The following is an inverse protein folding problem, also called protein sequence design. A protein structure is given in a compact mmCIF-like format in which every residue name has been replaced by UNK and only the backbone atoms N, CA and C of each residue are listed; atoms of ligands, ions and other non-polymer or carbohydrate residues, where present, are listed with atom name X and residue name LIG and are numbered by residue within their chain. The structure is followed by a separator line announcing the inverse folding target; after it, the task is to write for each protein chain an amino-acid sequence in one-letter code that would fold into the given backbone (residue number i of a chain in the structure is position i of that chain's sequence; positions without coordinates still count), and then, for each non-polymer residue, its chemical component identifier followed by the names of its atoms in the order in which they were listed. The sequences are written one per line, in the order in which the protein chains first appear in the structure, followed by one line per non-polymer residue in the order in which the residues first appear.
data_IF_735718869179
#
_entry.id   IF_735718869179
#
_cell.length_a   1.000
_cell.length_b   1.000
_cell.length_c   1.000
_cell.angle_alpha   90.00
_cell.angle_beta   90.00
_cell.angle_gamma   90.00
#
_symmetry.space_group_name_H-M   'P 1'
#
loop_
_entity.id
_entity.type
_entity.pdbx_description
1 polymer ?
#
# COMPACT_ATOMS: atom_id res chain seq x y z
N UNK A 1 -18.36 11.17 -26.69
CA UNK A 1 -18.61 9.69 -26.00
C UNK A 1 -20.58 9.88 -25.68
N UNK A 2 -20.78 10.57 -25.52
CA UNK A 2 -22.43 10.74 -25.22
C UNK A 2 -22.84 10.49 -26.65
N UNK A 3 -22.66 11.65 -27.23
CA UNK A 3 -23.18 11.47 -28.62
C UNK A 3 -23.07 10.12 -29.73
N UNK A 4 -22.10 9.38 -29.45
CA UNK A 4 -21.95 7.60 -29.55
C UNK A 4 -22.87 6.84 -29.18
N UNK A 5 -23.56 7.36 -27.98
CA UNK A 5 -24.57 6.37 -27.04
C UNK A 5 -25.65 7.21 -27.86
N UNK A 6 -25.76 7.78 -28.75
CA UNK A 6 -27.36 8.88 -29.40
C UNK A 6 -28.20 9.50 -28.21
N UNK A 7 -27.40 9.80 -27.13
CA UNK A 7 -28.11 10.69 -26.01
C UNK A 7 -27.33 12.16 -25.94
N UNK A 8 -28.63 12.82 -25.77
CA UNK A 8 -27.99 14.18 -25.55
C UNK A 8 -27.42 14.94 -23.91
N UNK A 9 -27.93 14.18 -23.24
CA UNK A 9 -27.46 14.17 -21.62
C UNK A 9 -27.33 13.03 -20.70
N UNK A 10 -26.73 12.72 -20.17
CA UNK A 10 -25.73 11.33 -19.21
C UNK A 10 -26.91 10.95 -18.26
N UNK A 11 -27.59 9.88 -18.48
CA UNK A 11 -27.98 9.45 -17.32
C UNK A 11 -26.67 8.88 -16.50
N UNK A 12 -27.32 8.59 -15.13
CA UNK A 12 -26.10 8.21 -14.14
C UNK A 12 -25.80 6.93 -14.93
N UNK A 13 -26.39 5.74 -15.04
CA UNK A 13 -25.97 4.86 -15.81
C UNK A 13 -24.90 4.88 -16.92
N UNK A 14 -24.82 5.65 -17.86
CA UNK A 14 -24.26 6.22 -18.89
C UNK A 14 -23.03 6.92 -18.50
N UNK A 15 -23.22 7.50 -17.75
CA UNK A 15 -21.87 8.12 -16.98
C UNK A 15 -21.06 7.59 -16.37
N UNK A 16 -22.19 6.40 -15.51
CA UNK A 16 -21.04 5.25 -14.84
C UNK A 16 -20.19 4.69 -15.84
N UNK A 17 -20.87 4.10 -16.73
CA UNK A 17 -20.18 3.21 -17.61
C UNK A 17 -18.95 4.12 -18.16
N UNK A 18 -19.26 5.12 -18.73
CA UNK A 18 -18.56 6.18 -19.57
C UNK A 18 -17.08 6.07 -18.53
N UNK A 19 -17.36 6.27 -16.94
CA UNK A 19 -16.10 6.36 -16.13
C UNK A 19 -15.40 5.48 -16.11
N UNK A 20 -15.97 4.48 -16.10
CA UNK A 20 -15.79 2.79 -16.36
C UNK A 20 -14.45 2.43 -17.53
N UNK A 21 -14.99 3.39 -18.43
CA UNK A 21 -14.09 3.20 -19.74
C UNK A 21 -13.39 4.17 -20.17
N UNK A 22 -12.83 4.77 -19.53
CA UNK A 22 -12.18 5.98 -19.01
C UNK A 22 -11.01 5.32 -18.09
N UNK A 23 -11.61 4.97 -16.94
CA UNK A 23 -10.40 4.50 -15.75
C UNK A 23 -10.14 3.64 -16.30
N UNK A 24 -10.66 2.49 -17.12
CA UNK A 24 -9.78 1.40 -17.46
C UNK A 24 -8.65 1.66 -18.94
N UNK A 25 -8.56 2.49 -19.59
CA UNK A 25 -7.58 3.35 -20.52
C UNK A 25 -6.72 3.71 -19.82
N UNK A 26 -6.92 4.21 -18.77
CA UNK A 26 -6.26 5.44 -17.83
C UNK A 26 -5.31 4.13 -17.22
N UNK A 27 -5.84 3.08 -16.75
CA UNK A 27 -4.99 2.15 -16.29
C UNK A 27 -3.91 1.30 -16.94
N UNK A 28 -4.89 1.45 -18.34
CA UNK A 28 -3.80 0.54 -18.93
C UNK A 28 -2.61 1.40 -19.84
N UNK A 29 -3.01 2.45 -19.64
CA UNK A 29 -1.75 3.62 -19.82
C UNK A 29 -0.44 4.20 -18.96
N UNK A 30 -1.38 3.94 -17.64
CA UNK A 30 -0.03 3.93 -16.56
C UNK A 30 0.64 2.72 -16.39
N UNK A 31 -0.24 1.54 -16.40
CA UNK A 31 0.77 0.12 -16.87
C UNK A 31 2.02 0.22 -17.96
N UNK A 32 1.15 0.65 -18.74
CA UNK A 32 2.42 0.79 -19.93
C UNK A 32 3.43 1.06 -19.75
N UNK A 33 3.29 2.47 -19.03
CA UNK A 33 3.96 3.37 -18.39
C UNK A 33 4.61 3.51 -17.05
N UNK A 34 5.03 2.48 -16.30
CA UNK A 34 5.31 1.99 -15.08
C UNK A 34 6.51 2.95 -14.93
N UNK A 35 7.87 2.65 -15.47
CA UNK A 35 8.80 3.52 -15.84
C UNK A 35 8.31 4.87 -15.56
N UNK A 36 7.68 5.65 -15.82
CA UNK A 36 7.51 6.71 -16.24
C UNK A 36 7.27 7.93 -14.86
N UNK A 37 8.07 9.19 -14.75
CA UNK A 37 8.28 9.71 -14.23
C UNK A 37 7.35 9.99 -12.79
N UNK A 38 6.02 10.39 -13.63
CA UNK A 38 4.77 11.19 -12.95
C UNK A 38 3.85 10.05 -12.00
N UNK A 39 4.17 8.35 -12.27
CA UNK A 39 3.46 7.59 -12.03
C UNK A 39 4.67 7.02 -10.79
N UNK A 40 5.98 7.60 -10.63
CA UNK A 40 6.83 7.77 -8.93
C UNK A 40 6.57 8.02 -8.21
N UNK A 41 6.91 7.31 -6.81
CA UNK A 41 6.35 7.59 -5.55
C UNK A 41 7.35 7.55 -4.95
N UNK A 42 7.81 8.04 -3.59
CA UNK A 42 8.42 7.88 -2.73
C UNK A 42 7.83 7.91 -1.26
N UNK A 43 8.00 7.14 -0.92
CA UNK A 43 7.38 6.24 0.57
C UNK A 43 8.58 6.23 0.97
N UNK A 44 8.49 7.16 2.80
CA UNK A 44 9.78 6.94 3.60
C UNK A 44 8.94 6.00 4.67
N UNK A 45 9.17 4.43 4.59
CA UNK A 45 8.89 3.76 5.89
C UNK A 45 9.88 4.05 7.06
N UNK A 46 8.96 4.79 8.30
CA UNK A 46 9.59 5.04 9.44
C UNK A 46 9.68 3.53 9.88
N UNK A 47 11.12 3.23 10.62
CA UNK A 47 11.75 1.81 10.72
C UNK A 47 10.96 1.23 12.14
N UNK A 48 10.12 2.22 13.11
CA UNK A 48 9.48 1.50 13.94
C UNK A 48 8.69 0.57 13.78
N UNK A 49 9.15 -0.25 14.17
CA UNK A 49 7.69 -2.10 14.12
C UNK A 49 7.02 -2.00 14.66
N UNK A 50 6.46 -1.90 13.45
CA UNK A 50 4.54 -2.09 13.60
C UNK A 50 4.30 -3.47 13.94
N UNK A 51 4.00 -3.89 15.09
CA UNK A 51 3.74 -5.17 15.33
C UNK A 51 2.63 -5.44 14.88
N UNK A 52 2.57 -5.88 13.64
CA UNK A 52 1.95 -6.05 12.80
C UNK A 52 1.20 -8.06 12.39
N UNK A 53 1.79 -8.37 13.58
CA UNK A 53 1.17 -9.46 13.67
C UNK A 53 1.73 -10.27 15.61
N UNK A 54 0.62 -10.37 16.09
CA UNK A 54 1.15 -11.02 17.58
C UNK A 54 1.55 -12.23 17.41
N UNK A 55 2.12 -13.13 17.39
CA UNK A 55 1.77 -14.76 17.50
C UNK A 55 1.96 -14.82 19.38
N UNK A 56 1.25 -14.66 19.56
CA UNK A 56 1.19 -15.08 21.31
C UNK A 56 0.95 -17.02 21.67
N UNK A 57 1.89 -17.30 21.83
CA UNK A 57 1.70 -18.69 22.31
C UNK A 57 1.56 -18.75 23.59
N UNK A 58 0.71 -19.81 23.88
CA UNK A 58 0.48 -20.36 25.13
C UNK A 58 0.56 -20.71 26.23
N UNK A 59 2.15 -21.18 25.39
CA UNK A 59 3.30 -21.99 26.36
C UNK A 59 4.41 -20.71 26.22
N UNK A 60 5.29 -20.94 27.78
CA UNK A 60 5.87 -19.82 27.84
C UNK A 60 7.21 -20.39 27.75
N UNK A 61 8.26 -19.31 27.41
CA UNK A 61 9.52 -18.71 27.26
C UNK A 61 10.11 -19.00 28.46
N UNK A 62 11.45 -19.58 28.85
CA UNK A 62 12.14 -19.76 29.63
C UNK A 62 13.06 -18.69 29.31
N UNK A 63 14.09 -17.84 29.81
CA UNK A 63 15.05 -16.81 29.85
C UNK A 63 15.57 -16.72 31.19
N UNK A 64 16.80 -16.18 31.03
CA UNK A 64 17.72 -16.30 32.71
C UNK A 64 18.53 -15.00 32.37
N UNK A 65 18.14 -13.67 33.30
CA UNK A 65 18.70 -12.72 33.27
C UNK A 65 20.26 -13.35 33.33
N UNK A 66 20.77 -12.18 31.98
CA UNK A 66 22.20 -11.82 31.54
C UNK A 66 22.60 -13.62 30.39
N UNK A 67 21.35 -13.60 30.08
CA UNK A 67 21.59 -15.16 28.83
C UNK A 67 20.86 -14.62 27.66
N UNK A 68 21.90 -15.08 26.76
CA UNK A 68 21.29 -15.00 25.40
C UNK A 68 20.38 -15.83 24.82
N UNK A 69 20.64 -16.91 25.77
CA UNK A 69 19.42 -18.10 25.21
C UNK A 69 18.47 -18.33 25.63
N UNK A 70 17.62 -18.26 24.92
CA UNK A 70 16.33 -18.34 25.28
C UNK A 70 15.74 -19.69 24.97
N UNK A 71 15.04 -20.63 25.32
CA UNK A 71 14.24 -21.49 25.77
C UNK A 71 12.65 -21.40 25.26
N UNK A 72 12.13 -21.86 24.53
CA UNK A 72 10.51 -22.21 23.79
C UNK A 72 10.10 -23.01 24.52
N UNK A 73 8.73 -23.52 24.68
CA UNK A 73 7.85 -24.30 24.95
C UNK A 73 7.69 -25.56 24.03
N UNK A 74 7.74 -26.90 24.24
CA UNK A 74 8.30 -27.78 23.50
C UNK A 74 6.71 -27.78 21.99
N UNK A 75 5.94 -26.86 22.38
CA UNK A 75 4.96 -27.37 21.36
C UNK A 75 4.92 -25.94 20.21
N UNK A 76 5.85 -24.94 20.73
CA UNK A 76 6.40 -24.14 20.21
C UNK A 76 7.37 -24.04 19.39
N UNK A 77 7.46 -25.09 18.47
CA UNK A 77 8.72 -24.85 17.74
C UNK A 77 9.35 -23.49 16.71
N UNK A 78 10.36 -23.45 17.24
CA UNK A 78 11.49 -22.58 16.64
C UNK A 78 12.09 -22.64 15.36
N UNK A 79 11.84 -21.63 14.61
CA UNK A 79 12.93 -22.52 13.00
C UNK A 79 13.42 -21.66 12.73
N UNK A 80 14.64 -21.55 12.03
CA UNK A 80 15.79 -20.51 11.56
C UNK A 80 15.31 -19.32 10.61
N UNK A 81 13.89 -19.42 10.81
CA UNK A 81 12.95 -18.17 9.77
C UNK A 81 12.49 -16.88 10.53
N UNK A 82 12.67 -17.60 12.07
CA UNK A 82 12.58 -16.64 12.84
C UNK A 82 13.91 -15.78 13.23
N UNK A 83 15.12 -16.17 12.47
CA UNK A 83 16.43 -15.18 12.85
C UNK A 83 15.82 -13.56 12.34
N UNK A 84 15.90 -12.86 13.08
CA UNK A 84 15.75 -11.38 12.53
C UNK A 84 14.74 -11.14 13.85
N UNK A 85 13.19 -11.53 13.89
CA UNK A 85 12.13 -11.21 14.67
C UNK A 85 13.08 -11.03 16.02
N UNK A 86 11.50 -9.90 16.57
CA UNK A 86 12.03 -9.18 17.53
C UNK A 86 11.21 -10.43 18.75
N UNK A 87 12.05 -10.87 19.52
CA UNK A 87 11.26 -11.59 21.04
C UNK A 87 10.94 -10.57 21.75
N UNK A 88 9.41 -10.26 22.09
CA UNK A 88 8.96 -9.53 23.64
C UNK A 88 9.09 -11.10 24.57
N UNK A 89 9.18 -10.73 25.99
CA UNK A 89 8.91 -11.53 27.13
C UNK A 89 7.63 -10.44 27.57
N UNK A 90 6.56 -11.04 27.80
CA UNK A 90 5.60 -10.37 28.29
C UNK A 90 5.33 -9.54 29.62
N UNK A 91 6.22 -10.08 30.51
CA UNK A 91 6.70 -9.40 31.55
C UNK A 91 7.52 -7.89 31.49
N UNK A 92 8.34 -7.89 29.77
CA UNK A 92 9.35 -7.16 29.73
C UNK A 92 8.65 -6.24 28.75
N UNK A 93 9.11 -4.83 28.56
CA UNK A 93 8.89 -3.91 27.75
C UNK A 93 10.02 -3.76 26.64
N UNK A 94 11.28 -4.57 26.90
CA UNK A 94 12.39 -4.75 26.13
C UNK A 94 11.91 -5.63 24.84
N UNK A 95 12.61 -5.37 23.29
CA UNK A 95 12.47 -6.42 22.62
C UNK A 95 13.67 -6.87 22.32
N UNK A 96 14.24 -8.35 22.04
CA UNK A 96 15.54 -8.89 21.68
C UNK A 96 15.17 -9.30 20.49
N UNK A 97 16.32 -9.50 20.01
CA UNK A 97 16.75 -9.59 18.08
C UNK A 97 16.93 -11.11 18.28
N UNK A 98 16.37 -12.25 17.63
CA UNK A 98 16.81 -13.31 17.67
C UNK A 98 17.62 -13.34 16.53
N UNK A 99 19.20 -13.93 17.26
CA UNK A 99 20.36 -13.87 15.98
C UNK A 99 20.36 -14.96 15.45
N UNK A 100 20.31 -16.03 15.98
CA UNK A 100 20.59 -17.57 15.58
C UNK A 100 19.26 -18.25 16.30
N UNK A 101 18.75 -19.60 15.25
CA UNK A 101 17.80 -20.68 16.04
C UNK A 101 19.03 -22.47 16.25
N UNK A 102 19.39 -22.45 17.63
CA UNK A 102 20.19 -23.75 17.44
C UNK A 102 19.77 -24.80 17.93
N UNK A 103 18.28 -25.10 18.36
CA UNK A 103 17.48 -26.11 18.05
C UNK A 103 15.61 -25.66 18.01
N UNK A 104 15.34 -26.86 17.84
CA UNK A 104 13.93 -26.74 17.80
C UNK A 104 13.00 -26.02 18.78
N UNK A 105 13.50 -25.96 19.78
CA UNK A 105 12.87 -25.06 21.50
C UNK A 105 14.21 -24.31 22.00
N UNK A 106 15.16 -23.91 21.03
CA UNK A 106 16.25 -22.77 21.52
C UNK A 106 16.50 -21.57 20.08
N UNK A 107 16.55 -20.64 20.81
CA UNK A 107 16.97 -19.79 19.71
C UNK A 107 18.33 -18.50 21.00
N UNK A 108 19.15 -17.67 19.82
CA UNK A 108 19.90 -17.13 20.45
C UNK A 108 19.26 -15.58 20.26
N UNK A 109 19.23 -14.62 21.21
CA UNK A 109 19.29 -13.31 21.25
C UNK A 109 20.15 -12.38 21.22
N UNK A 110 19.83 -11.49 21.21
CA UNK A 110 20.93 -9.95 21.24
C UNK A 110 19.78 -8.79 21.35
N UNK A 111 20.13 -7.91 22.47
CA UNK A 111 21.59 -8.15 23.64
C UNK A 111 21.11 -9.14 24.34
N UNK A 112 21.97 -9.86 25.70
CA UNK A 112 21.39 -10.86 26.41
C UNK A 112 20.03 -10.02 27.40
N UNK A 113 19.18 -11.03 27.53
CA UNK A 113 17.98 -10.86 28.46
C UNK A 113 18.36 -10.23 29.59
N UNK A 114 17.87 -8.44 30.08
CA UNK A 114 17.77 -7.69 30.81
C UNK A 114 16.59 -7.81 31.74
N UNK A 115 15.04 -8.25 31.59
CA UNK A 115 14.21 -8.02 32.13
C UNK A 115 14.22 -9.07 33.68
N UNK A 116 15.02 -9.74 33.47
CA UNK A 116 15.08 -10.61 35.03
C UNK A 116 16.07 -10.16 35.85
N UNK A 117 16.93 -10.22 37.05
CA UNK A 117 18.16 -10.01 38.09
C UNK A 117 18.28 -10.98 37.46
N UNK A 118 20.10 -11.21 37.45
CA UNK A 118 21.21 -11.62 36.74
C UNK A 118 21.04 -13.13 37.80
N UNK A 119 21.00 -13.80 36.93
CA UNK A 119 21.06 -15.83 36.93
C UNK A 119 19.37 -16.05 37.27
N UNK A 120 18.64 -15.35 37.52
CA UNK A 120 17.61 -15.60 37.73
C UNK A 120 16.46 -16.17 36.48
N UNK A 121 16.20 -17.09 36.38
CA UNK A 121 14.96 -17.63 34.81
C UNK A 121 13.86 -17.29 35.18
N UNK A 122 13.55 -16.97 34.41
CA UNK A 122 11.82 -16.44 34.46
C UNK A 122 11.44 -17.61 33.62
N UNK A 123 10.69 -18.57 33.79
CA UNK A 123 10.23 -19.72 32.99
C UNK A 123 8.35 -19.85 32.76
N UNK A 124 8.24 -20.51 31.61
CA UNK A 124 6.84 -20.26 31.48
C UNK A 124 6.22 -18.74 31.23
N UNK A 125 6.84 -18.41 30.55
CA UNK A 125 6.25 -16.54 30.35
C UNK A 125 5.61 -16.49 29.23
N UNK A 126 4.78 -15.72 28.67
CA UNK A 126 4.41 -15.39 27.94
C UNK A 126 5.12 -14.62 26.76
N UNK A 127 5.22 -15.10 25.55
CA UNK A 127 5.60 -14.45 24.81
C UNK A 127 5.54 -14.17 23.61
N UNK A 128 5.50 -12.81 22.77
CA UNK A 128 5.02 -12.44 21.50
C UNK A 128 6.50 -11.89 20.44
N UNK A 129 6.33 -12.56 18.98
CA UNK A 129 7.30 -12.44 17.59
C UNK A 129 6.57 -11.47 17.48
N UNK A 130 7.42 -10.10 17.55
CA UNK A 130 7.22 -8.84 16.62
C UNK A 130 8.15 -9.16 15.44
N UNK A 131 7.68 -9.15 14.14
CA UNK A 131 7.88 -9.03 12.73
C UNK A 131 7.78 -8.23 12.23
N UNK A 132 9.07 -7.78 11.72
CA UNK A 132 9.25 -6.53 11.08
C UNK A 132 8.58 -6.75 9.38
N UNK A 133 7.50 -6.58 9.39
CA UNK A 133 6.55 -6.68 8.37
C UNK A 133 6.49 -5.02 7.88
N UNK A 134 7.22 -4.34 6.65
CA UNK A 134 6.44 -2.95 6.11
C UNK A 134 5.72 -3.46 4.82
N UNK A 135 4.46 -2.78 5.40
CA UNK A 135 3.35 -2.39 4.17
C UNK A 135 3.89 -1.31 3.46
N UNK A 136 4.18 -1.54 2.01
CA UNK A 136 4.37 -0.42 0.92
C UNK A 136 2.62 -0.03 1.48
N UNK A 137 2.69 1.23 0.85
CA UNK A 137 1.28 2.31 0.64
C UNK A 137 0.45 1.28 -0.53
N UNK A 138 -0.78 0.77 0.10
CA UNK A 138 -2.42 0.31 -0.75
C UNK A 138 -1.94 0.40 -2.26
N UNK A 139 -1.50 1.76 -2.67
CA UNK A 139 -1.38 2.43 -4.23
C UNK A 139 -0.27 1.43 -4.79
N UNK A 140 0.80 0.71 -4.20
CA UNK A 140 2.15 0.67 -4.57
C UNK A 140 1.89 -0.91 -5.71
N UNK A 141 2.29 -0.97 -6.92
CA UNK A 141 1.77 -2.01 -7.84
C UNK A 141 2.75 -2.59 -8.06
N UNK A 142 4.40 -1.49 -7.87
CA UNK A 142 5.88 -2.30 -8.38
C UNK A 142 6.84 -1.36 -7.07
N UNK A 143 7.64 -2.10 -6.37
CA UNK A 143 8.46 -1.31 -5.95
C UNK A 143 9.83 -1.51 -6.73
N UNK A 144 10.04 0.11 -7.29
CA UNK A 144 10.96 0.57 -7.81
C UNK A 144 12.68 0.54 -7.75
N UNK A 145 13.09 0.96 -6.27
CA UNK A 145 14.08 1.03 -6.01
C UNK A 145 14.25 1.02 -4.28
N UNK A 146 14.88 0.59 -3.69
CA UNK A 146 14.76 0.44 -2.14
C UNK A 146 15.99 1.21 -2.04
N UNK A 147 16.16 2.66 -1.39
CA UNK A 147 17.22 3.26 -0.77
C UNK A 147 16.95 3.44 0.89
N UNK A 148 18.37 2.76 1.39
CA UNK A 148 18.14 3.26 2.94
C UNK A 148 19.57 4.31 3.24
N UNK A 149 18.91 5.02 4.29
CA UNK A 149 19.53 6.18 4.80
C UNK A 149 19.79 5.96 6.20
N UNK A 150 21.13 6.04 6.76
CA UNK A 150 21.32 6.13 8.22
C UNK A 150 20.87 7.51 8.07
N UNK A 151 20.06 8.12 8.81
CA UNK A 151 19.93 9.83 9.27
C UNK A 151 20.46 9.72 10.95
N UNK A 152 21.66 10.49 11.60
CA UNK A 152 21.80 10.70 12.67
C UNK A 152 20.60 11.59 13.41
N UNK A 153 20.18 11.98 12.96
CA UNK A 153 19.22 13.40 13.15
C UNK A 153 17.56 12.51 13.27
N UNK A 154 17.38 12.69 14.48
CA UNK A 154 15.78 11.98 15.08
C UNK A 154 14.80 13.14 14.35
N UNK A 155 13.96 12.61 12.88
CA UNK A 155 13.24 13.52 11.91
C UNK A 155 12.04 13.94 12.81
N UNK A 156 12.11 15.08 13.45
CA UNK A 156 10.95 15.99 13.15
C UNK A 156 10.75 16.61 12.33
N UNK A 157 12.16 17.06 11.44
CA UNK A 157 12.59 18.13 10.46
C UNK A 157 12.71 17.84 9.17
N UNK A 158 13.01 16.54 8.96
CA UNK A 158 13.45 16.45 7.68
C UNK A 158 12.52 16.48 6.30
N UNK A 159 12.68 17.27 5.30
CA UNK A 159 11.83 17.27 4.07
C UNK A 159 12.47 16.06 2.91
N UNK A 160 11.24 15.04 2.56
CA UNK A 160 11.34 14.32 1.74
C UNK A 160 12.12 14.50 0.81
N UNK A 161 12.35 15.72 0.06
CA UNK A 161 12.92 15.86 -1.20
C UNK A 161 14.23 15.75 -0.87
N UNK A 162 15.58 15.95 -0.23
CA UNK A 162 16.73 16.27 -0.04
C UNK A 162 17.21 14.43 -0.54
N UNK A 163 16.68 13.17 -0.64
CA UNK A 163 16.76 12.38 -0.64
C UNK A 163 17.69 11.86 -2.58
N UNK A 164 17.07 12.38 -3.29
CA UNK A 164 18.31 12.49 -4.38
C UNK A 164 19.32 13.51 -4.63
N UNK A 165 19.53 13.61 -3.70
CA UNK A 165 20.50 14.75 -3.76
C UNK A 165 22.02 13.75 -2.52
N UNK A 166 21.41 13.19 -1.47
CA UNK A 166 22.34 12.53 -1.10
C UNK A 166 22.78 10.98 -1.69
N UNK A 167 23.33 11.22 -2.83
CA UNK A 167 24.98 10.23 -3.18
C UNK A 167 25.31 9.87 -1.72
N UNK A 168 25.70 8.66 -1.37
CA UNK A 168 26.36 8.35 -0.40
C UNK A 168 27.30 8.87 0.35
N UNK A 169 27.51 10.19 1.02
CA UNK A 169 28.56 11.12 1.01
C UNK A 169 29.61 9.81 1.37
N UNK A 170 30.45 9.73 0.74
CA UNK A 170 31.95 8.86 1.41
C UNK A 170 32.47 9.79 2.70
N UNK A 171 32.39 10.79 2.68
CA UNK A 171 33.44 11.71 3.68
C UNK A 171 32.77 12.37 4.83
N UNK A 172 32.16 11.28 5.48
CA UNK A 172 32.41 11.35 7.21
C UNK A 172 33.72 10.74 7.56
N UNK A 173 34.37 11.36 7.97
CA UNK A 173 35.72 11.19 8.35
C UNK A 173 35.99 9.54 8.98
N UNK A 174 36.23 8.69 8.30
CA UNK A 174 37.38 7.36 9.48
C UNK A 174 36.56 6.27 9.41
N UNK A 175 35.17 5.99 8.78
CA UNK A 175 34.61 4.94 8.62
C UNK A 175 34.46 4.31 7.18
N UNK A 176 35.29 3.23 6.76
CA UNK A 176 34.79 2.87 5.49
C UNK A 176 33.13 1.58 5.36
N UNK A 177 32.64 2.22 5.62
CA UNK A 177 31.21 1.69 5.69
C UNK A 177 30.86 1.72 4.28
N UNK A 178 31.21 0.45 3.34
CA UNK A 178 30.37 0.53 2.12
C UNK A 178 29.02 0.56 2.34
N UNK A 179 28.16 1.02 1.75
CA UNK A 179 26.69 1.03 1.37
C UNK A 179 26.27 -0.29 1.48
N UNK A 180 25.34 -0.78 2.11
CA UNK A 180 25.10 -2.27 2.52
C UNK A 180 23.95 -2.49 1.47
N UNK A 181 24.68 -3.68 0.17
CA UNK A 181 23.35 -3.23 -0.92
C UNK A 181 22.59 -5.04 -0.06
N UNK A 182 21.67 -5.08 0.40
CA UNK A 182 20.64 -5.90 1.38
C UNK A 182 19.60 -6.04 -0.16
N UNK A 183 19.39 -7.64 0.15
CA UNK A 183 18.68 -8.41 -0.92
C UNK A 183 17.23 -8.12 -0.29
N UNK A 184 16.56 -7.14 -1.62
CA UNK A 184 15.08 -7.21 -1.31
C UNK A 184 14.44 -8.46 -1.46
N UNK A 185 13.68 -9.11 -1.11
CA UNK A 185 12.56 -9.92 -1.21
C UNK A 185 11.23 -9.97 -1.58
N UNK A 186 10.56 -9.77 -2.72
CA UNK A 186 9.30 -9.33 -3.17
C UNK A 186 8.23 -10.85 -3.26
N UNK A 187 7.95 -10.98 -2.04
CA UNK A 187 6.72 -11.89 -2.69
C UNK A 187 5.22 -11.67 -2.69
N UNK A 188 4.62 -11.91 -4.11
CA UNK A 188 3.60 -12.14 -4.04
C UNK A 188 2.83 -13.50 -3.35
N UNK A 189 2.08 -13.27 -2.48
CA UNK A 189 1.88 -14.54 -1.57
C UNK A 189 2.85 -15.71 -1.63
N UNK A 190 3.47 -15.94 -0.39
CA UNK A 190 3.57 -17.05 0.30
C UNK A 190 2.87 -18.20 -0.03
N UNK A 191 2.98 -19.37 -0.61
CA UNK A 191 2.17 -20.48 -0.52
C UNK A 191 2.38 -21.51 0.53
N UNK A 192 1.55 -21.61 1.63
CA UNK A 192 1.02 -22.21 2.69
C UNK A 192 2.30 -22.81 3.48
N UNK A 193 3.50 -22.22 3.55
CA UNK A 193 4.84 -22.74 4.39
C UNK A 193 4.41 -22.30 5.83
N UNK A 194 3.30 -21.03 5.99
CA UNK A 194 3.76 -20.23 7.47
C UNK A 194 2.28 -20.24 7.66
N UNK A 195 1.71 -21.01 7.38
CA UNK A 195 0.37 -21.74 7.45
C UNK A 195 -0.65 -21.50 9.30
N UNK A 196 0.43 -22.42 9.97
CA UNK A 196 0.41 -22.68 11.48
C UNK A 196 0.80 -21.93 12.22
N UNK A 197 1.69 -20.91 12.13
CA UNK A 197 2.16 -20.73 13.54
C UNK A 197 2.70 -19.17 13.50
N UNK A 198 2.87 -18.62 12.18
CA UNK A 198 2.63 -17.47 11.91
C UNK A 198 1.67 -17.00 11.11
N UNK A 199 0.13 -16.90 11.66
CA UNK A 199 -1.05 -16.28 11.22
C UNK A 199 -0.28 -15.07 11.56
N UNK A 200 0.47 -13.78 10.99
CA UNK A 200 0.30 -12.66 11.47
C UNK A 200 -1.46 -12.34 10.76
N UNK A 201 -2.23 -12.25 11.91
CA UNK A 201 -3.66 -11.55 12.23
C UNK A 201 -3.25 -10.42 12.28
N UNK A 202 -2.73 -9.64 11.32
CA UNK A 202 -3.27 -8.20 11.39
C UNK A 202 -4.78 -8.73 11.40
N UNK A 203 -5.33 -8.14 12.56
CA UNK A 203 -6.34 -8.62 13.53
C UNK A 203 -7.37 -8.22 12.44
N UNK A 204 -8.23 -9.47 11.47
CA UNK A 204 -8.74 -9.07 10.58
C UNK A 204 -9.86 -8.54 11.08
N UNK A 205 -10.72 -7.36 10.86
CA UNK A 205 -11.63 -7.08 11.31
C UNK A 205 -13.03 -7.85 10.85
N UNK A 206 -13.29 -7.96 11.71
CA UNK A 206 -14.33 -9.36 11.95
C UNK A 206 -15.97 -8.78 12.47
N UNK A 207 -16.54 -8.33 11.07
CA UNK A 207 -17.86 -7.87 11.76
C UNK A 207 -19.10 -8.52 10.79
N UNK A 208 -20.46 -8.38 10.68
CA UNK A 208 -21.17 -8.54 9.55
C UNK A 208 -21.87 -8.10 8.99
N UNK A 209 -21.82 -8.43 7.59
CA UNK A 209 -22.15 -7.81 6.23
C UNK A 209 -23.30 -8.66 5.81
N UNK A 210 -24.21 -7.82 5.15
CA UNK A 210 -25.58 -8.05 4.14
C UNK A 210 -24.93 -7.91 2.78
N UNK A 211 -24.87 -9.12 1.78
CA UNK A 211 -24.30 -9.34 0.98
C UNK A 211 -25.93 -9.94 -0.61
N UNK A 212 -25.67 -9.15 -1.56
CA UNK A 212 -27.03 -9.59 -2.32
C UNK A 212 -25.93 -10.48 -3.48
N UNK A 213 -26.24 -11.66 -4.08
CA UNK A 213 -25.78 -12.22 -5.43
C UNK A 213 -26.41 -11.33 -6.41
N UNK A 214 -25.04 -10.70 -7.01
CA UNK A 214 -25.14 -10.07 -8.35
C UNK A 214 -24.86 -8.32 -8.37
N UNK A 215 -25.18 -8.13 -6.56
CA UNK A 215 -24.71 -7.09 -5.95
C UNK A 215 -23.47 -6.64 -6.27
N UNK A 216 -22.42 -5.33 -6.29
CA UNK A 216 -21.44 -4.84 -6.07
C UNK A 216 -21.56 -3.97 -4.69
N UNK A 217 -22.96 -3.29 -4.28
CA UNK A 217 -22.75 -2.77 -3.17
C UNK A 217 -23.44 -3.64 -1.82
N UNK A 218 -22.28 -3.55 -0.98
CA UNK A 218 -22.71 -4.36 0.38
C UNK A 218 -22.87 -3.42 1.59
N UNK A 219 -23.77 -3.80 2.61
CA UNK A 219 -24.25 -3.03 3.63
C UNK A 219 -23.91 -3.42 4.77
N UNK A 220 -24.01 -2.86 5.65
CA UNK A 220 -23.59 -3.52 7.53
C UNK A 220 -25.05 -4.22 7.46
N UNK A 221 -24.51 -5.85 8.59
CA UNK A 221 -25.36 -6.06 9.14
C UNK A 221 -26.32 -5.29 10.29
N UNK A 222 -27.28 -5.47 10.92
CA UNK A 222 -27.85 -5.09 11.97
C UNK A 222 -26.73 -5.06 13.31
N UNK A 223 -25.79 -5.66 13.17
CA UNK A 223 -24.66 -5.61 14.27
C UNK A 223 -23.65 -5.06 13.95
N UNK A 224 -23.22 -4.56 12.48
CA UNK A 224 -21.87 -4.81 12.10
C UNK A 224 -21.81 -2.82 12.82
N UNK A 225 -20.10 -3.63 13.44
CA UNK A 225 -19.57 -2.12 14.22
C UNK A 225 -19.02 -1.68 13.01
N UNK A 226 -18.88 -0.47 12.88
CA UNK A 226 -18.40 0.59 11.65
C UNK A 226 -16.92 -0.05 11.32
N UNK A 227 -16.84 -0.28 9.92
CA UNK A 227 -15.90 -0.73 8.90
C UNK A 227 -15.39 0.13 9.57
N UNK A 228 -14.93 1.47 9.10
CA UNK A 228 -13.91 2.35 9.77
C UNK A 228 -13.64 2.27 11.31
N UNK A 229 -14.17 1.93 12.27
CA UNK A 229 -13.36 1.44 13.34
C UNK A 229 -12.58 0.01 13.29
N UNK A 230 -12.99 -0.70 12.57
CA UNK A 230 -13.01 -2.65 12.36
C UNK A 230 -11.76 -2.44 11.68
N UNK A 231 -11.18 -1.71 10.86
CA UNK A 231 -9.44 -1.44 10.76
C UNK A 231 -8.39 -0.86 11.45
N UNK A 232 -9.47 -0.14 12.40
CA UNK A 232 -7.87 0.83 12.94
C UNK A 232 -8.29 0.90 14.51
N UNK A 233 -7.68 0.22 15.12
CA UNK A 233 -7.56 0.52 16.72
C UNK A 233 -6.19 1.49 16.83
N UNK A 234 -6.46 2.76 17.31
CA UNK A 234 -7.40 3.42 17.73
C UNK A 234 -7.38 4.67 17.23
N UNK A 235 -7.72 4.89 16.35
CA UNK A 235 -7.43 6.54 15.47
C UNK A 235 -8.75 6.61 14.44
N UNK A 236 -10.11 6.96 15.20
CA UNK A 236 -11.55 6.78 14.11
C UNK A 236 -11.48 7.91 12.72
N UNK A 237 -10.43 8.85 12.50
CA UNK A 237 -11.05 9.33 11.90
C UNK A 237 -10.08 9.76 10.05
N UNK A 238 -9.76 8.17 9.84
CA UNK A 238 -8.81 8.45 8.50
C UNK A 238 -9.47 7.20 7.72
N UNK A 239 -10.27 6.45 7.90
CA UNK A 239 -10.75 5.05 7.74
C UNK A 239 -10.80 5.01 6.24
N UNK A 240 -11.84 6.19 6.00
CA UNK A 240 -12.81 5.89 4.83
C UNK A 240 -11.89 6.34 3.75
N UNK A 241 -10.23 6.61 3.34
CA UNK A 241 -9.60 6.30 2.18
C UNK A 241 -8.43 5.01 2.92
N UNK A 242 -8.41 4.11 3.41
CA UNK A 242 -7.47 2.87 3.66
C UNK A 242 -8.29 2.17 2.71
N UNK A 243 -9.52 1.65 3.24
CA UNK A 243 -9.98 0.22 2.84
C UNK A 243 -10.34 0.12 1.05
N UNK A 244 -10.50 1.33 0.28
CA UNK A 244 -10.47 0.99 -0.94
C UNK A 244 -8.97 0.45 -1.89
N UNK A 245 -9.34 -0.36 -2.61
CA UNK A 245 -8.16 -1.66 -3.16
C UNK A 245 -7.68 -2.58 -2.00
N UNK A 246 -8.34 -3.25 -1.07
CA UNK A 246 -8.32 -4.14 -0.11
C UNK A 246 -9.05 -5.37 -0.37
N UNK A 247 -8.38 -6.30 -0.13
CA UNK A 247 -9.59 -7.38 -0.10
C UNK A 247 -10.33 -7.60 0.61
N UNK A 248 -12.01 -7.97 0.67
CA UNK A 248 -12.96 -8.54 1.80
C UNK A 248 -12.88 -9.89 1.48
N UNK A 249 -13.69 -11.34 2.10
CA UNK A 249 -14.22 -12.21 2.00
C UNK A 249 -15.19 -12.20 3.08
N UNK A 250 -16.52 -13.29 2.25
CA UNK A 250 -17.24 -13.21 3.18
C UNK A 250 -17.97 -14.54 3.88
N UNK A 251 -18.01 -14.74 5.10
CA UNK A 251 -18.68 -15.99 5.99
C UNK A 251 -17.40 -17.10 5.36
N UNK A 252 -18.24 -18.40 4.40
CA UNK A 252 -17.17 -19.16 4.38
C UNK A 252 -16.79 -19.28 3.24
N UNK A 253 -17.23 -18.51 2.00
CA UNK A 253 -16.70 -17.79 1.03
C UNK A 253 -15.33 -18.67 0.40
N UNK A 254 -14.93 -18.76 -0.30
CA UNK A 254 -13.71 -18.92 -0.85
C UNK A 254 -13.27 -17.76 -1.86
N UNK A 255 -14.30 -17.02 -1.96
CA UNK A 255 -14.02 -15.87 -2.86
C UNK A 255 -13.04 -14.60 -2.24
N UNK A 256 -12.35 -14.13 -2.52
CA UNK A 256 -11.81 -12.70 -2.26
C UNK A 256 -12.70 -11.47 -2.99
N UNK A 257 -13.47 -10.60 -2.92
CA UNK A 257 -13.82 -9.15 -3.77
C UNK A 257 -12.56 -8.22 -3.01
N UNK A 258 -12.46 -7.46 -4.19
CA UNK A 258 -11.54 -6.01 -4.16
C UNK A 258 -12.72 -5.11 -3.56
N UNK A 259 -11.89 -4.16 -2.20
CA UNK A 259 -13.00 -3.19 -2.26
C UNK A 259 -12.87 -2.08 -2.93
N UNK A 260 -13.52 -1.34 -3.68
CA UNK A 260 -13.70 -0.73 -5.06
C UNK A 260 -13.87 0.82 -4.00
N UNK A 261 -14.62 0.99 -3.35
CA UNK A 261 -14.82 2.18 -2.65
C UNK A 261 -15.91 2.10 -1.55
N UNK A 262 -15.80 2.62 -0.28
CA UNK A 262 -16.59 2.70 0.84
C UNK A 262 -17.34 4.10 1.02
N UNK A 263 -18.99 3.88 0.94
CA UNK A 263 -19.94 4.78 0.96
C UNK A 263 -20.38 5.13 2.14
N UNK A 264 -20.20 4.39 3.49
CA UNK A 264 -20.37 5.24 4.61
C UNK A 264 -19.53 3.85 5.73
N UNK A 265 -19.97 4.43 7.06
CA UNK A 265 -18.83 3.63 8.15
C UNK A 265 -19.56 2.50 8.07
N UNK A 266 -20.56 1.86 7.35
CA UNK A 266 -21.25 0.55 7.32
C UNK A 266 -21.39 -0.23 5.82
N UNK A 267 -21.22 1.10 4.98
CA UNK A 267 -21.06 0.26 3.27
C UNK A 267 -20.31 0.35 2.20
N UNK A 268 -20.20 -0.41 2.03
CA UNK A 268 -18.86 -0.56 0.25
C UNK A 268 -19.48 -0.94 -0.35
N UNK A 269 -18.46 -0.64 -1.67
CA UNK A 269 -18.88 -1.02 -3.05
C UNK A 269 -17.97 -1.51 -3.40
N UNK A 270 -17.99 -2.93 -3.96
CA UNK A 270 -16.85 -4.15 -4.49
C UNK A 270 -16.49 -3.74 -5.67
N UNK A 271 -15.17 -4.06 -6.49
CA UNK A 271 -14.77 -4.11 -8.02
C UNK A 271 -15.90 -5.02 -8.83
N UNK A 272 -16.70 -5.70 -8.45
CA UNK A 272 -16.88 -7.00 -8.76
C UNK A 272 -18.59 -7.57 -8.00
N UNK A 273 -19.59 -8.01 -8.68
CA UNK A 273 -20.46 -8.24 -8.30
C UNK A 273 -20.44 -9.39 -7.48
N UNK A 274 -20.72 -9.77 -6.42
CA UNK A 274 -20.74 -10.47 -4.99
C UNK A 274 -21.29 -11.94 -5.99
N UNK A 275 -20.96 -12.96 -6.09
CA UNK A 275 -20.74 -14.44 -6.60
C UNK A 275 -21.27 -15.42 -5.72
N UNK A 276 -21.25 -15.17 -3.94
CA UNK A 276 -21.94 -16.09 -3.07
C UNK A 276 -23.24 -16.10 -3.38
N UNK A 277 -23.78 -16.76 -2.50
CA UNK A 277 -25.37 -16.84 -1.76
C UNK A 277 -26.12 -15.37 -0.99
N UNK A 278 -27.05 -15.13 -1.84
CA UNK A 278 -27.67 -13.51 -0.98
C UNK A 278 -27.83 -13.97 0.46
N UNK A 279 -27.41 -13.43 1.21
CA UNK A 279 -27.35 -13.49 2.73
C UNK A 279 -26.82 -12.42 4.04
N UNK A 280 -27.75 -12.35 4.91
CA UNK A 280 -27.58 -10.97 5.82
C UNK A 280 -26.69 -11.63 6.93
N UNK A 281 -26.43 -10.33 8.00
CA UNK A 281 -25.40 -10.72 8.77
C UNK A 281 -24.02 -11.87 8.45
N UNK A 282 -23.90 -11.80 7.21
CA UNK A 282 -22.19 -12.92 7.02
C UNK A 282 -21.17 -12.06 7.25
N UNK A 283 -20.79 -12.64 8.25
CA UNK A 283 -19.60 -12.84 8.72
C UNK A 283 -18.46 -11.94 7.39
N UNK A 284 -17.34 -10.81 7.83
CA UNK A 284 -16.78 -10.74 6.88
C UNK A 284 -14.76 -10.54 7.38
N UNK A 285 -14.11 -10.49 6.58
CA UNK A 285 -12.65 -10.88 7.15
C UNK A 285 -12.15 -9.34 5.79
N UNK A 286 -11.78 -8.62 6.10
CA UNK A 286 -10.78 -7.61 5.37
C UNK A 286 -9.50 -7.65 5.84
N UNK A 287 -8.86 -8.48 4.09
CA UNK A 287 -7.23 -8.34 4.15
C UNK A 287 -6.51 -7.48 3.44
N UNK A 288 -5.32 -7.35 3.69
CA UNK A 288 -4.73 -6.27 2.55
C UNK A 288 -4.81 -6.77 1.13
N UNK A 289 -5.02 -5.79 0.21
CA UNK A 289 -4.70 -5.59 -1.04
C UNK A 289 -3.42 -6.81 -1.04
N UNK A 290 -3.47 -7.10 -2.50
CA UNK A 290 -1.62 -7.42 -3.22
C UNK A 290 -0.60 -6.24 -2.94
N UNK A 291 -0.97 -5.51 -2.08
CA UNK A 291 0.36 -4.33 -1.26
C UNK A 291 1.26 -5.71 -1.29
N UNK A 292 2.66 -4.92 -2.09
CA UNK A 292 3.90 -5.95 -1.84
C UNK A 292 4.31 -5.52 -0.18
N UNK A 293 5.25 -6.48 0.21
CA UNK A 293 5.34 -6.71 1.58
C UNK A 293 6.65 -6.23 1.31
N UNK A 294 7.74 -5.46 1.82
CA UNK A 294 8.90 -5.63 1.96
C UNK A 294 9.45 -6.15 3.28
N UNK A 295 10.29 -7.10 3.07
CA UNK A 295 11.38 -7.27 4.36
C UNK A 295 12.59 -7.46 3.87
N UNK A 296 13.19 -6.47 4.95
CA UNK A 296 14.76 -6.14 5.15
C UNK A 296 15.50 -7.62 5.64
N UNK A 297 16.75 -7.65 5.08
CA UNK A 297 17.65 -8.36 6.03
C UNK A 297 19.04 -7.96 5.57
N UNK A 298 19.48 -7.63 6.59
CA UNK A 298 19.53 -7.71 7.72
C UNK A 298 18.45 -6.60 8.36
N UNK A 299 18.10 -6.28 9.55
CA UNK A 299 17.14 -5.77 9.72
C UNK A 299 17.47 -4.31 10.07
N UNK A 300 16.99 -3.31 9.53
CA UNK A 300 17.04 -1.93 9.66
C UNK A 300 17.16 -1.42 11.45
N UNK A 301 18.07 -0.90 11.79
CA UNK A 301 18.38 -0.26 13.25
C UNK A 301 17.17 0.36 13.29
N UNK A 302 16.60 0.92 14.32
CA UNK A 302 15.89 1.98 14.98
C UNK A 302 16.44 3.21 14.59
N UNK A 303 17.68 3.56 14.09
CA UNK A 303 18.25 4.72 13.59
C UNK A 303 17.71 4.88 12.14
N UNK A 304 17.84 3.73 11.46
CA UNK A 304 17.60 3.78 10.00
C UNK A 304 16.15 4.09 9.33
N UNK A 305 16.32 4.90 8.29
CA UNK A 305 15.53 5.54 7.48
C UNK A 305 15.15 4.30 6.18
N UNK A 306 14.08 3.95 5.90
CA UNK A 306 14.22 3.17 4.39
C UNK A 306 13.06 4.03 3.20
N UNK A 307 13.96 4.76 2.32
CA UNK A 307 12.77 5.31 1.49
C UNK A 307 13.15 4.67 0.63
N UNK A 308 11.53 4.12 0.15
CA UNK A 308 11.09 3.15 -0.96
C UNK A 308 10.35 4.27 -2.14
N UNK A 309 11.03 3.76 -3.08
CA UNK A 309 10.81 4.53 -4.36
C UNK A 309 9.39 3.66 -5.13
N UNK A 310 8.34 3.96 -5.36
CA UNK A 310 7.45 2.54 -6.34
C UNK A 310 6.85 3.45 -7.19
N UNK A 311 6.11 2.51 -7.81
CA UNK A 311 5.59 2.92 -8.87
C UNK A 311 3.89 2.82 -8.19
N UNK A 312 3.08 3.79 -8.41
CA UNK A 312 1.91 3.79 -7.70
C UNK A 312 0.79 3.36 -8.73
N UNK A 313 -0.18 2.67 -8.50
CA UNK A 313 -1.58 2.69 -9.37
C UNK A 313 -1.73 4.19 -9.43
N UNK A 314 -2.50 4.58 -10.37
CA UNK A 314 -2.98 5.79 -11.16
C UNK A 314 -4.41 5.51 -9.57
N UNK A 315 -5.10 6.54 -8.97
CA UNK A 315 -6.36 6.46 -8.49
C UNK A 315 -7.08 6.47 -9.57
N UNK A 316 -8.36 5.96 -9.80
CA UNK A 316 -9.45 5.95 -10.31
C UNK A 316 -10.11 6.74 -10.47
N UNK A 317 -10.67 7.55 -11.37
CA UNK A 317 -11.24 8.90 -11.55
C UNK A 317 -12.97 8.54 -11.15
N UNK A 318 -13.19 9.55 -10.26
CA UNK A 318 -14.51 9.23 -9.50
C UNK A 318 -15.54 10.27 -10.18
N UNK A 319 -15.37 11.31 -10.27
CA UNK A 319 -15.87 12.78 -10.82
C UNK A 319 -15.69 12.82 -12.41
N UNK A 320 -16.47 13.57 -13.15
CA UNK A 320 -16.10 14.22 -14.42
C UNK A 320 -15.22 16.06 -14.10
N UNK A 321 -15.46 16.12 -13.08
CA UNK A 321 -14.18 17.77 -12.75
C UNK A 321 -12.56 16.91 -12.40
N UNK A 322 -12.63 15.42 -12.03
CA UNK A 322 -10.99 14.57 -11.98
C UNK A 322 -10.36 14.91 -13.15
N UNK A 323 -9.08 15.47 -13.06
CA UNK A 323 -7.87 15.00 -14.37
C UNK A 323 -7.24 14.01 -14.26
N UNK A 324 -6.73 13.22 -15.15
CA UNK A 324 -5.70 12.24 -14.98
C UNK A 324 -4.68 12.17 -14.48
N UNK A 325 -3.69 11.90 -13.88
CA UNK A 325 -2.73 12.60 -13.42
C UNK A 325 -1.50 11.73 -14.38
N UNK A 326 -1.83 12.65 -15.20
CA UNK A 326 -0.48 12.37 -16.34
C UNK A 326 -0.34 13.55 -17.57
N UNK A 327 0.57 14.06 -18.06
CA UNK A 327 1.09 15.21 -19.08
C UNK A 327 -0.17 15.49 -19.74
N UNK A 328 -0.50 16.73 -20.20
CA UNK A 328 -2.14 16.91 -20.89
C UNK A 328 -1.97 16.40 -22.23
N UNK A 329 -0.59 16.57 -22.66
CA UNK A 329 -0.32 15.77 -23.86
C UNK A 329 -0.81 13.90 -24.19
N UNK A 330 -0.62 13.72 -23.27
CA UNK A 330 -0.89 12.27 -23.28
C UNK A 330 -2.37 11.83 -23.13
N UNK A 331 -3.16 12.75 -22.62
CA UNK A 331 -4.70 12.79 -22.24
C UNK A 331 -5.51 12.40 -23.52
N UNK A 332 -5.09 12.65 -24.62
CA UNK A 332 -5.64 12.63 -25.61
C UNK A 332 -5.74 10.70 -25.72
N UNK A 333 -4.51 10.03 -25.33
CA UNK A 333 -4.43 8.95 -25.72
C UNK A 333 -5.32 7.87 -24.68
N UNK A 334 -5.26 8.99 -23.78
CA UNK A 334 -6.78 8.05 -22.84
C UNK A 334 -7.91 8.13 -23.04
N UNK A 335 -8.47 9.08 -24.07
CA UNK A 335 -9.46 9.14 -24.89
C UNK A 335 -9.64 8.02 -25.84
N UNK A 336 -8.88 7.62 -26.71
CA UNK A 336 -8.48 7.02 -28.02
C UNK A 336 -9.20 5.33 -27.41
N UNK A 337 -8.43 5.31 -25.53
CA UNK A 337 -8.52 3.86 -25.10
C UNK A 337 -10.23 3.36 -24.48
N UNK A 338 -10.33 5.16 -24.39
CA UNK A 338 -11.90 4.71 -23.30
C UNK A 338 -12.88 5.00 -24.85
N UNK A 339 -12.62 5.05 -25.88
CA UNK A 339 -13.60 5.10 -27.28
C UNK A 339 -13.53 3.27 -27.67
N UNK A 340 -11.96 3.34 -27.63
CA UNK A 340 -12.35 1.97 -27.85
C UNK A 340 -13.17 0.79 -27.17
N UNK A 341 -12.65 1.03 -26.01
CA UNK A 341 -13.73 0.17 -25.19
C UNK A 341 -15.24 0.49 -25.21
N UNK A 342 -15.77 1.99 -25.47
CA UNK A 342 -16.96 2.11 -25.82
C UNK A 342 -17.62 1.41 -26.97
N UNK A 343 -16.44 1.74 -28.23
CA UNK A 343 -17.06 0.95 -29.73
C UNK A 343 -17.25 0.04 -29.44
N UNK A 344 -16.21 -0.92 -28.20
CA UNK A 344 -16.07 -2.54 -28.50
C UNK A 344 -17.31 -2.98 -27.94
N UNK A 345 -17.95 -2.35 -27.04
CA UNK A 345 -19.57 -2.61 -25.73
C UNK A 345 -20.51 -2.13 -27.13
N UNK A 346 -20.73 -1.25 -27.72
CA UNK A 346 -21.05 -1.06 -28.74
C UNK A 346 -21.50 -1.97 -30.32
N UNK A 347 -20.94 -3.07 -29.77
CA UNK A 347 -20.30 -4.01 -31.19
C UNK A 347 -19.96 -3.09 -32.86
N UNK A 348 -19.55 -1.97 -32.82
CA UNK A 348 -19.16 -1.61 -33.72
C UNK A 348 -17.57 -1.40 -33.88
N UNK A 349 -16.98 -2.84 -35.09
CA UNK A 349 -16.04 -3.19 -35.17
C UNK A 349 -15.22 -2.24 -36.31
N UNK A 350 -15.79 -1.74 -37.03
CA UNK A 350 -15.12 -0.37 -38.10
C UNK A 350 -14.39 0.34 -36.71
N UNK A 351 -15.54 0.99 -36.23
CA UNK A 351 -14.86 2.22 -35.19
C UNK A 351 -14.04 1.54 -34.20
N UNK A 352 -14.54 0.63 -33.71
CA UNK A 352 -13.36 -0.61 -32.27
C UNK A 352 -12.41 -0.64 -33.31
N UNK A 353 -11.97 -1.09 -34.21
CA UNK A 353 -10.37 -1.06 -35.04
C UNK A 353 -9.61 0.52 -35.39
N UNK A 354 -10.60 1.16 -35.84
CA UNK A 354 -10.04 2.55 -35.65
C UNK A 354 -9.66 3.07 -34.19
N UNK A 355 -9.84 3.00 -33.38
CA UNK A 355 -9.77 3.58 -32.12
C UNK A 355 -8.23 2.86 -31.72
N UNK A 356 -8.57 0.87 -31.78
CA UNK A 356 -6.83 0.46 -31.45
C UNK A 356 -5.83 0.48 -32.00
N UNK A 357 -6.38 0.95 -32.79
CA UNK A 357 -4.65 1.50 -33.82
C UNK A 357 -4.82 2.75 -33.35
N UNK A 358 -5.25 3.88 -32.99
CA UNK A 358 -4.97 5.30 -32.48
C UNK A 358 -4.15 5.16 -31.20
N UNK A 359 -5.08 4.35 -30.33
CA UNK A 359 -4.14 3.79 -29.27
C UNK A 359 -3.09 3.43 -29.11
N UNK A 360 -2.85 1.94 -29.92
CA UNK A 360 -1.96 1.40 -29.81
C UNK A 360 -0.75 2.45 -30.71
N UNK A 361 -0.69 3.01 -31.28
CA UNK A 361 -0.16 4.64 -31.78
C UNK A 361 0.52 5.42 -30.87
N UNK A 362 -0.72 5.20 -30.03
CA UNK A 362 -0.66 6.66 -28.88
C UNK A 362 0.51 5.83 -27.74
N UNK A 363 0.11 4.25 -27.49
CA UNK A 363 0.87 3.74 -26.77
C UNK A 363 2.42 3.72 -27.21
N UNK A 364 2.91 3.42 -28.06
CA UNK A 364 3.64 3.29 -28.64
C UNK A 364 4.79 4.65 -28.60
N UNK A 365 4.22 5.52 -28.99
CA UNK A 365 5.07 7.07 -29.03
C UNK A 365 5.15 7.68 -27.21
N UNK A 366 4.23 6.89 -26.66
CA UNK A 366 4.70 6.94 -25.18
C UNK A 366 5.71 6.26 -24.94
N UNK A 367 5.37 4.93 -25.52
CA UNK A 367 7.07 3.85 -24.86
C UNK A 367 8.22 4.69 -25.28
N UNK A 368 8.53 4.93 -26.65
CA UNK A 368 9.79 5.71 -27.45
C UNK A 368 9.83 6.67 -26.68
N UNK A 369 9.08 6.93 -25.81
CA UNK A 369 9.37 8.85 -25.71
C UNK A 369 10.13 8.22 -23.89
N UNK A 370 9.27 7.48 -23.04
CA UNK A 370 9.99 6.63 -22.19
C UNK A 370 11.48 6.84 -22.34
N UNK A 371 11.91 5.42 -23.31
CA UNK A 371 13.19 5.59 -23.25
C UNK A 371 13.77 6.17 -24.05
N UNK A 372 13.61 7.24 -24.43
CA UNK A 372 14.38 8.58 -25.03
C UNK A 372 14.76 9.60 -23.53
N UNK A 373 14.10 9.51 -22.71
CA UNK A 373 13.68 10.40 -21.52
C UNK A 373 14.76 10.25 -19.86
N UNK A 374 15.23 8.37 -19.81
CA UNK A 374 16.07 8.53 -19.09
C UNK A 374 17.58 8.68 -18.78
N UNK A 375 17.87 9.35 -20.03
CA UNK A 375 19.49 9.79 -19.75
C UNK A 375 19.43 11.03 -19.83
N UNK A 376 18.90 12.11 -19.66
CA UNK A 376 18.59 13.63 -20.56
C UNK A 376 18.33 14.57 -19.48
N UNK A 377 17.23 14.29 -19.26
CA UNK A 377 16.11 15.12 -18.90
C UNK A 377 15.65 15.79 -17.23
N UNK A 378 16.25 14.47 -16.27
CA UNK A 378 16.40 14.79 -14.70
C UNK A 378 16.82 15.65 -14.72
N UNK A 379 17.72 16.99 -15.27
CA UNK A 379 18.03 18.29 -14.52
C UNK A 379 17.72 19.37 -14.68
N UNK A 380 16.49 19.19 -14.76
CA UNK A 380 14.87 20.27 -14.89
C UNK A 380 14.73 19.91 -13.43
N UNK A 381 14.87 20.59 -12.10
CA UNK A 381 14.50 21.04 -10.63
C UNK A 381 12.96 21.68 -11.76
N UNK A 382 12.07 21.56 -11.12
CA UNK A 382 10.87 21.96 -11.22
C UNK A 382 11.01 23.00 -9.89
N UNK A 383 10.83 24.48 -10.88
CA UNK A 383 10.56 25.40 -9.78
C UNK A 383 9.19 25.52 -9.52
N UNK A 384 9.19 24.57 -8.63
CA UNK A 384 7.40 24.90 -7.96
C UNK A 384 8.02 26.03 -7.00
N UNK A 385 7.23 27.33 -7.22
CA UNK A 385 7.39 28.22 -6.34
C UNK A 385 6.78 28.16 -4.78
N UNK A 386 7.15 28.66 -4.27
CA UNK A 386 6.83 28.17 -2.34
C UNK A 386 5.68 28.50 -2.29
N UNK A 387 4.79 28.43 -2.65
CA UNK A 387 3.37 28.13 -2.43
C UNK A 387 2.51 27.26 -1.49
N UNK A 388 2.33 27.41 -0.59
CA UNK A 388 1.79 26.21 0.75
C UNK A 388 0.46 25.17 -0.25
N UNK A 389 0.66 24.15 0.21
CA UNK A 389 -0.60 23.17 -0.26
C UNK A 389 -1.76 23.63 0.54
N UNK A 390 -2.48 24.37 -0.26
CA UNK A 390 -3.84 24.76 0.54
C UNK A 390 -4.55 24.61 -0.40
N UNK A 391 -5.19 23.06 -0.73
CA UNK A 391 -6.10 23.00 -1.71
C UNK A 391 -7.78 23.75 -0.89
N UNK A 392 -7.49 24.70 -1.69
CA UNK A 392 -9.01 25.57 -1.09
C UNK A 392 -9.77 25.11 -1.94
N UNK A 393 -10.98 24.98 -1.37
CA UNK A 393 -12.35 25.33 -2.01
C UNK A 393 -12.35 26.58 -1.97
N UNK A 394 -13.07 27.46 -3.02
CA UNK A 394 -13.63 28.64 -3.02
C UNK A 394 -13.62 29.57 -3.93
N UNK A 395 -14.51 29.78 -4.51
CA UNK A 395 -15.14 30.81 -5.25
C UNK A 395 -14.05 32.14 -5.64
N UNK A 396 -13.61 32.31 -6.85
CA UNK A 396 -13.05 33.60 -7.23
C UNK A 396 -13.92 34.98 -7.48
N UNK A 397 -14.45 35.75 -6.70
CA UNK A 397 -15.15 36.92 -7.53
C UNK A 397 -14.53 37.40 -8.41
N UNK A 398 -15.81 38.05 -9.40
CA UNK A 398 -15.64 38.77 -10.42
C UNK A 398 -14.73 39.53 -9.83
N UNK A 399 -13.74 40.61 -10.98
CA UNK A 399 -13.80 41.85 -10.50
C UNK A 399 -12.66 42.71 -11.22
N UNK A 400 -12.66 42.52 -12.37
CA UNK A 400 -11.37 43.19 -13.62
C UNK A 400 -12.52 44.39 -13.97
N UNK A 401 -12.32 45.41 -13.71
CA UNK A 401 -12.64 46.41 -14.44
C UNK A 401 -11.92 47.14 -15.70
N UNK A 402 -12.10 47.37 -16.76
CA UNK A 402 -11.51 47.72 -17.87
C UNK A 402 -10.87 49.11 -17.63
N UNK A 403 -9.93 49.62 -18.10
CA UNK A 403 -9.30 50.60 -18.07
C UNK A 403 -9.50 51.91 -18.84
N UNK A 404 -9.77 53.21 -17.74
CA UNK A 404 -10.46 54.15 -18.61
C UNK A 404 -9.33 54.72 -19.85
N UNK A 405 -10.23 55.60 -20.49
CA UNK A 405 -9.77 55.93 -21.82
C UNK A 405 -9.84 57.41 -21.52
N UNK A 406 -8.45 58.57 -21.73
CA UNK A 406 -8.33 59.60 -21.20
C UNK A 406 -9.28 60.56 -22.58
N UNK A 407 -9.27 61.67 -21.93
CA UNK A 407 -9.87 62.65 -22.68
C UNK A 407 -8.65 63.85 -22.74
#
# INVERSE_FOLDING_TARGET
MLAAYGQTSPSTVISTQITGFINRAYAEVCRTMQSAPWNRRLFSVITTPEATGEATAAEGVTVTGGSRTVTFGASSPVDRRLIGALLQVATDDESYVIVDVTAATTAIIEPAYTGAALGTALSDQAWRLLGFNYRLPPDCTTPFVVKQSQSPVKLSAAFPRTADAFLPDPIILGQTGLPYIYAVTFGLGFPDLWGSLIQTQLGGSSGNMNVTNGSTAVAGGSTSPDLVNAVIAPAATAATSILPGMFIRFGGDSRYYQIRSVTSGTALVLSEPYRGTTATNLSYRIMPGDSPWIRFYPLPDTRMQVDTEYFAAPPPMQSDEEEPRLPQDLHGVVLDGALLNLYRYLTNESMSQFYENQFGAGLARIRMRSELSDESVFRYAPTYGTGSPYYGDGFLPYGMLPPSVPT
#
